data_IF_484806216303
#
_entry.id   IF_484806216303
#
_cell.length_a   1.000
_cell.length_b   1.000
_cell.length_c   1.000
_cell.angle_alpha   90.00
_cell.angle_beta   90.00
_cell.angle_gamma   90.00
#
_symmetry.space_group_name_H-M   'P 1'
#
loop_
_entity.id
_entity.type
_entity.pdbx_description
1 polymer ?
#
# COMPACT_ATOMS: atom_id res chain seq x y z
N UNK A 1 10.12 -2.18 -1.18
CA UNK A 1 10.60 -2.15 -2.24
C UNK A 1 10.27 -3.54 -3.41
N UNK A 2 9.43 -4.11 -3.34
CA UNK A 2 8.44 -4.82 -4.03
C UNK A 2 7.77 -4.63 -5.33
N UNK A 3 7.10 -3.63 -5.07
CA UNK A 3 6.00 -2.83 -5.60
C UNK A 3 7.00 -2.00 -6.86
N UNK A 4 7.24 -1.13 -5.58
CA UNK A 4 8.35 -0.07 -7.19
C UNK A 4 9.05 -0.88 -8.01
N UNK A 5 9.16 -2.23 -7.79
CA UNK A 5 9.79 -3.23 -8.97
C UNK A 5 9.02 -3.59 -9.86
N UNK A 6 7.77 -4.31 -8.96
CA UNK A 6 6.87 -4.76 -10.22
C UNK A 6 6.22 -3.83 -10.55
N UNK A 7 6.22 -2.21 -10.40
CA UNK A 7 6.12 -0.56 -11.34
C UNK A 7 6.52 -0.64 -12.77
N UNK A 8 7.86 -1.68 -12.91
CA UNK A 8 9.20 -1.19 -13.50
C UNK A 8 9.82 -0.05 -13.54
N UNK A 9 9.87 0.33 -11.90
CA UNK A 9 10.73 1.79 -11.76
C UNK A 9 12.09 1.12 -11.24
N UNK A 10 13.22 1.44 -11.91
CA UNK A 10 14.54 0.88 -11.93
C UNK A 10 14.84 0.96 -11.22
N UNK A 11 14.68 2.30 -10.16
CA UNK A 11 15.36 2.49 -8.96
C UNK A 11 14.36 3.25 -7.98
N UNK A 12 13.44 2.68 -7.06
CA UNK A 12 12.56 3.42 -6.27
C UNK A 12 13.16 4.41 -4.83
N UNK A 13 12.81 5.82 -5.42
CA UNK A 13 13.14 6.05 -4.68
C UNK A 13 12.37 6.46 -2.87
N UNK A 14 13.11 6.05 -2.08
CA UNK A 14 12.85 5.68 -0.77
C UNK A 14 12.61 7.27 -0.26
N UNK A 15 11.77 7.60 0.19
CA UNK A 15 11.98 9.58 1.51
C UNK A 15 11.50 9.05 2.45
N UNK A 16 11.99 9.25 3.96
CA UNK A 16 11.18 9.03 4.92
C UNK A 16 10.41 10.51 5.13
N UNK A 17 9.09 10.07 5.91
CA UNK A 17 8.30 11.20 5.75
C UNK A 17 7.90 11.27 7.77
N UNK A 18 8.20 12.36 8.43
CA UNK A 18 7.86 12.18 9.37
C UNK A 18 6.03 12.25 9.63
N UNK A 19 5.48 11.20 10.38
CA UNK A 19 4.20 11.25 10.49
C UNK A 19 3.47 12.71 10.84
N UNK A 20 3.78 14.23 11.52
CA UNK A 20 3.07 14.95 11.70
C UNK A 20 3.09 16.03 10.64
N UNK A 21 4.22 16.00 9.53
CA UNK A 21 4.03 16.35 7.83
C UNK A 21 3.10 15.51 7.18
N UNK A 22 3.40 14.28 7.30
CA UNK A 22 2.15 13.37 6.26
C UNK A 22 0.75 13.45 7.29
N UNK A 23 0.26 13.75 8.43
CA UNK A 23 -0.73 14.33 8.84
C UNK A 23 -1.13 15.93 8.32
N UNK A 24 -0.50 16.66 8.51
CA UNK A 24 -0.25 17.64 7.92
C UNK A 24 -0.76 18.04 6.49
N UNK A 25 0.16 17.50 5.34
CA UNK A 25 -0.26 17.29 3.90
C UNK A 25 -1.61 16.65 3.82
N UNK A 26 -2.09 15.90 4.95
CA UNK A 26 -3.51 14.78 4.26
C UNK A 26 -4.71 15.68 4.60
N UNK A 27 -4.75 16.97 5.81
CA UNK A 27 -5.75 17.93 6.15
C UNK A 27 -5.38 18.69 5.30
N UNK A 28 -4.49 19.39 4.51
CA UNK A 28 -4.74 20.47 3.07
C UNK A 28 -4.75 19.62 1.77
N UNK A 29 -4.23 18.19 1.69
CA UNK A 29 -5.16 17.52 0.57
C UNK A 29 -6.53 17.33 0.61
N UNK A 30 -7.47 17.55 1.94
CA UNK A 30 -8.72 17.45 1.91
C UNK A 30 -9.19 18.56 1.65
N UNK A 31 -8.65 19.79 2.21
CA UNK A 31 -9.09 21.38 2.32
C UNK A 31 -9.23 21.40 0.66
N UNK A 32 -8.00 20.89 0.05
CA UNK A 32 -8.01 21.78 -1.46
C UNK A 32 -9.22 20.34 -2.37
N UNK A 33 -9.16 19.26 -2.14
CA UNK A 33 -10.90 18.87 -2.48
C UNK A 33 -11.95 18.83 -2.41
N UNK A 34 -11.97 19.87 -1.44
CA UNK A 34 -13.39 20.30 -1.06
C UNK A 34 -13.50 21.63 -1.54
N UNK A 35 -12.35 21.86 -1.96
CA UNK A 35 -12.82 23.44 -2.94
C UNK A 35 -12.65 23.18 -4.65
N UNK A 36 -11.67 22.31 -4.65
CA UNK A 36 -11.73 21.49 -6.54
C UNK A 36 -12.21 20.53 -6.69
N UNK A 37 -13.17 20.11 -6.08
CA UNK A 37 -14.84 18.94 -6.50
C UNK A 37 -13.48 17.53 -6.74
N UNK A 38 -12.48 17.40 -6.44
CA UNK A 38 -11.73 15.98 -6.42
C UNK A 38 -11.58 15.17 -5.45
N UNK A 39 -11.22 13.50 -5.58
CA UNK A 39 -11.52 13.13 -4.52
C UNK A 39 -9.87 12.81 -4.23
N UNK A 40 -9.66 13.16 -2.36
CA UNK A 40 -8.07 13.26 -2.14
C UNK A 40 -7.62 11.49 -1.98
N UNK A 41 -6.55 11.47 -2.66
CA UNK A 41 -6.11 9.99 -2.49
C UNK A 41 -5.15 9.67 -1.40
N UNK A 42 -4.85 10.92 -0.70
CA UNK A 42 -4.41 11.41 0.65
C UNK A 42 -4.79 11.69 1.84
N UNK A 43 -5.62 10.77 2.83
CA UNK A 43 -6.84 11.66 3.92
C UNK A 43 -6.27 11.27 4.93
N UNK A 44 -6.63 12.05 6.25
CA UNK A 44 -6.22 11.89 7.34
C UNK A 44 -6.51 10.81 7.93
N UNK A 45 -7.69 9.99 7.01
CA UNK A 45 -7.52 8.67 7.44
C UNK A 45 -7.02 7.67 6.91
N UNK A 46 -6.64 7.68 5.78
CA UNK A 46 -5.44 7.02 5.01
C UNK A 46 -4.00 7.42 5.71
N UNK A 47 -3.98 8.02 6.49
CA UNK A 47 -2.83 8.55 7.48
C UNK A 47 -2.47 7.75 8.35
N UNK A 48 -3.66 7.26 9.43
CA UNK A 48 -3.86 6.69 10.74
C UNK A 48 -3.58 5.63 9.82
N UNK A 49 -4.49 4.75 8.87
CA UNK A 49 -3.88 3.67 8.51
C UNK A 49 -3.01 2.98 7.95
N UNK A 50 -1.92 3.77 7.11
CA UNK A 50 -0.63 3.82 6.96
C UNK A 50 0.35 3.72 8.22
N UNK A 51 -0.13 4.26 9.33
CA UNK A 51 0.64 4.59 10.13
C UNK A 51 0.62 3.61 11.67
N UNK A 52 -0.22 2.65 10.87
CA UNK A 52 -0.58 1.87 12.52
C UNK A 52 0.11 0.46 12.04
N UNK A 53 0.88 0.28 13.60
CA UNK A 53 1.77 -0.45 13.98
C UNK A 53 1.49 -1.96 13.49
N UNK A 54 0.16 -2.49 13.70
CA UNK A 54 -0.44 -4.20 13.72
C UNK A 54 -1.14 -3.90 12.54
N UNK A 55 -0.39 -3.80 11.07
CA UNK A 55 -0.87 -4.10 10.22
C UNK A 55 -1.12 -5.91 9.66
N UNK A 56 -0.10 -6.31 10.03
CA UNK A 56 -0.61 -7.63 9.98
C UNK A 56 -1.13 -8.61 10.48
N UNK A 57 -1.96 -8.89 9.89
CA UNK A 57 -2.62 -10.50 10.89
C UNK A 57 -1.97 -11.69 11.02
N UNK A 58 -1.50 -12.20 11.58
CA UNK A 58 -1.18 -13.69 11.77
C UNK A 58 -1.92 -14.64 10.87
N UNK A 59 -2.05 -15.37 10.22
CA UNK A 59 -2.82 -16.29 9.08
C UNK A 59 -2.80 -17.61 10.00
N UNK A 60 -1.96 -17.87 10.84
CA UNK A 60 -1.91 -19.28 11.24
C UNK A 60 -2.90 -20.12 12.00
N UNK A 61 -3.59 -19.16 12.55
CA UNK A 61 -4.68 -19.69 13.39
C UNK A 61 -5.83 -20.23 12.09
N UNK A 62 -5.86 -19.27 11.34
CA UNK A 62 -6.93 -19.86 9.91
C UNK A 62 -6.51 -20.52 9.03
N UNK A 63 -5.22 -21.16 9.08
CA UNK A 63 -4.24 -22.06 8.40
C UNK A 63 -4.67 -23.24 9.47
N UNK A 64 -4.81 -23.28 10.27
CA UNK A 64 -5.13 -24.30 11.76
C UNK A 64 -6.16 -25.07 11.48
N UNK A 65 -6.95 -23.80 11.19
CA UNK A 65 -8.27 -24.13 11.53
C UNK A 65 -8.98 -24.69 10.16
N UNK A 66 -8.52 -24.33 9.18
CA UNK A 66 -9.18 -24.30 7.68
C UNK A 66 -8.70 -25.10 6.87
N UNK A 67 -7.05 -25.47 6.99
CA UNK A 67 -5.79 -26.13 5.92
C UNK A 67 -5.51 -25.30 4.92
N UNK A 68 -6.40 -23.96 4.87
CA UNK A 68 -6.35 -22.92 4.15
C UNK A 68 -4.67 -22.61 4.27
N UNK A 69 -4.16 -22.16 2.90
CA UNK A 69 -2.53 -21.41 2.35
C UNK A 69 -2.81 -20.56 1.52
N UNK A 70 -1.91 -19.40 1.59
CA UNK A 70 -2.19 -18.57 0.57
C UNK A 70 -1.53 -19.38 -1.12
N UNK A 71 -1.92 -19.87 -1.80
CA UNK A 71 -1.20 -20.22 -3.17
C UNK A 71 -0.89 -19.43 -3.72
N UNK A 72 -0.35 -18.06 -3.88
CA UNK A 72 0.10 -17.40 -4.23
C UNK A 72 0.82 -16.26 -3.34
N UNK A 73 2.18 -16.07 -3.02
CA UNK A 73 2.89 -15.37 -2.08
C UNK A 73 2.83 -13.89 -2.97
N UNK A 74 3.40 -12.66 -1.88
CA UNK A 74 3.01 -11.13 -2.22
C UNK A 74 4.03 -11.22 -3.23
N UNK A 75 5.31 -11.33 -3.63
CA UNK A 75 5.99 -11.52 -4.35
C UNK A 75 5.88 -11.77 -5.86
N UNK A 76 4.93 -12.99 -6.00
CA UNK A 76 4.61 -13.76 -7.18
C UNK A 76 3.24 -12.70 -7.48
N UNK A 77 2.33 -12.34 -6.45
CA UNK A 77 1.09 -11.66 -6.78
C UNK A 77 1.48 -10.54 -7.47
N UNK A 78 2.36 -9.35 -6.99
CA UNK A 78 3.24 -7.92 -7.98
C UNK A 78 3.53 -8.37 -8.72
N UNK A 79 4.39 -9.31 -9.63
CA UNK A 79 4.89 -9.40 -10.23
C UNK A 79 3.53 -10.13 -11.49
N UNK A 80 2.62 -10.64 -11.16
CA UNK A 80 1.77 -10.84 -12.10
C UNK A 80 0.60 -10.09 -12.66
N UNK A 81 0.19 -9.47 -11.49
CA UNK A 81 -0.13 -7.76 -11.47
C UNK A 81 0.31 -6.60 -12.34
N UNK A 82 1.94 -6.62 -12.57
CA UNK A 82 2.03 -5.42 -12.81
C UNK A 82 3.08 -5.57 -14.24
N UNK A 83 3.65 -7.39 -14.01
CA UNK A 83 4.02 -8.01 -15.78
C UNK A 83 3.13 -8.68 -16.67
N UNK A 84 1.47 -8.35 -16.56
CA UNK A 84 1.03 -9.74 -17.14
C UNK A 84 0.99 -10.15 -18.41
N UNK A 85 1.89 -9.66 -18.82
CA UNK A 85 2.88 -10.38 -20.43
C UNK A 85 3.66 -11.19 -20.50
N UNK A 86 4.30 -11.37 -19.53
CA UNK A 86 5.77 -12.02 -18.83
C UNK A 86 5.56 -13.63 -19.77
N UNK A 87 4.73 -13.48 -20.77
CA UNK A 87 4.83 -15.34 -21.31
C UNK A 87 6.32 -15.17 -21.89
N UNK A 88 7.01 -16.52 -21.82
CA UNK A 88 8.21 -17.07 -22.08
C UNK A 88 8.81 -16.32 -23.27
#
# INVERSE_FOLDING_TARGET
>A
ESIGRATGSRQPRILGIPRPLLGATARLNLLASRLLGYLPMLTPGKVRELTQDDWLCDNSALSRATGWTPAIDLETGLRRLFNPGGSS
#
